data_IF_592193599357
#
_entry.id   IF_592193599357
#
_cell.length_a   1.000
_cell.length_b   1.000
_cell.length_c   1.000
_cell.angle_alpha   90.00
_cell.angle_beta   90.00
_cell.angle_gamma   90.00
#
_symmetry.space_group_name_H-M   'P 1'
#
loop_
_entity.id
_entity.type
_entity.pdbx_description
1 polymer ?
#
# COMPACT_ATOMS: atom_id res chain seq x y z
N UNK A 1 23.21 -0.89 17.88
CA UNK A 1 22.64 -0.88 16.59
C UNK A 1 21.89 -1.83 16.61
N UNK A 2 20.90 -2.25 16.49
CA UNK A 2 20.08 -3.66 17.10
C UNK A 2 19.65 -4.09 15.32
N UNK A 3 20.71 -4.92 14.97
CA UNK A 3 20.59 -5.54 13.76
C UNK A 3 19.66 -6.10 12.70
N UNK A 4 18.40 -6.58 14.03
CA UNK A 4 17.06 -7.02 13.97
C UNK A 4 16.37 -5.97 12.66
N UNK A 5 16.73 -4.46 12.97
CA UNK A 5 15.81 -3.30 12.23
C UNK A 5 15.71 -3.09 10.84
N UNK A 6 17.17 -3.58 10.16
CA UNK A 6 17.45 -4.00 8.98
C UNK A 6 16.65 -4.86 7.89
N UNK A 7 16.15 -5.73 8.21
CA UNK A 7 15.82 -6.79 7.35
C UNK A 7 14.01 -6.55 6.92
N UNK A 8 13.40 -5.58 8.69
CA UNK A 8 12.50 -5.48 8.22
C UNK A 8 12.05 -4.54 7.10
N UNK A 9 12.63 -3.13 7.33
CA UNK A 9 12.51 -2.73 6.34
C UNK A 9 13.36 -2.69 4.92
N UNK A 10 14.07 -3.55 4.61
CA UNK A 10 14.01 -4.54 3.23
C UNK A 10 12.92 -4.76 2.75
N UNK A 11 12.28 -5.75 4.02
CA UNK A 11 10.69 -6.05 3.45
C UNK A 11 9.71 -4.86 2.99
N UNK A 12 9.56 -4.26 4.04
CA UNK A 12 8.85 -3.37 3.72
C UNK A 12 9.10 -2.42 2.46
N UNK A 13 10.17 -2.30 2.14
CA UNK A 13 10.31 -1.42 0.71
C UNK A 13 10.01 -2.43 -0.51
N UNK A 14 10.42 -3.83 -1.00
CA UNK A 14 10.04 -4.75 -1.78
C UNK A 14 8.41 -5.06 -1.28
N UNK A 15 7.88 -5.04 -0.40
CA UNK A 15 6.38 -4.87 -0.90
C UNK A 15 5.82 -3.50 -1.14
N UNK A 16 6.12 -2.51 -0.81
CA UNK A 16 5.56 -0.95 -1.37
C UNK A 16 6.04 -0.94 -2.69
N UNK A 17 7.18 -1.33 -3.29
CA UNK A 17 6.92 -1.37 -4.73
C UNK A 17 6.39 -2.37 -5.71
N UNK A 18 6.14 -3.96 -5.07
CA UNK A 18 5.20 -4.66 -5.71
C UNK A 18 4.18 -3.90 -5.83
N UNK A 19 3.48 -3.64 -4.31
CA UNK A 19 2.10 -2.84 -4.25
C UNK A 19 1.66 -2.10 -5.24
N UNK A 20 2.71 -0.97 -5.43
CA UNK A 20 3.17 -0.21 -6.35
C UNK A 20 2.65 -0.45 -7.82
N UNK A 21 3.51 -1.00 -8.14
CA UNK A 21 3.81 -1.99 -9.71
C UNK A 21 2.24 -2.60 -10.04
N UNK A 22 1.90 -3.58 -9.09
CA UNK A 22 0.22 -4.02 -9.28
C UNK A 22 -0.66 -3.04 -9.13
N UNK A 23 -0.25 -1.61 -8.73
CA UNK A 23 -1.25 -0.51 -8.45
C UNK A 23 -0.98 -0.12 -10.00
N UNK A 24 -0.04 0.11 -10.66
CA UNK A 24 0.30 1.13 -11.90
C UNK A 24 -0.80 0.76 -12.95
N UNK A 25 -1.28 -0.52 -13.41
CA UNK A 25 -2.44 -0.73 -14.49
C UNK A 25 -3.54 -0.30 -13.92
N UNK A 26 -4.16 0.17 -13.03
CA UNK A 26 -5.18 0.60 -12.56
C UNK A 26 -5.63 2.17 -13.40
N UNK A 27 -5.00 3.25 -13.30
CA UNK A 27 -5.29 4.42 -13.81
C UNK A 27 -5.81 4.63 -15.65
N UNK A 28 -4.42 3.61 -16.00
CA UNK A 28 -4.61 3.23 -17.55
C UNK A 28 -6.17 2.29 -17.56
N UNK A 29 -6.68 1.57 -16.83
CA UNK A 29 -7.76 0.85 -17.33
C UNK A 29 -9.16 1.89 -16.72
N UNK A 30 -8.91 3.16 -16.19
CA UNK A 30 -9.53 3.93 -16.20
C UNK A 30 -9.93 5.09 -17.34
N UNK A 31 -8.98 4.75 -18.09
CA UNK A 31 -9.62 5.44 -19.34
C UNK A 31 -9.63 5.29 -20.76
N UNK A 32 -9.50 3.75 -20.73
CA UNK A 32 -10.07 2.64 -21.89
C UNK A 32 -11.23 1.82 -21.08
N UNK A 33 -12.50 1.78 -20.36
CA UNK A 33 -12.90 1.27 -19.94
C UNK A 33 -14.05 0.32 -20.72
N UNK A 34 -13.76 -1.38 -21.35
CA UNK A 34 -14.52 -1.76 -21.53
C UNK A 34 -15.99 -1.86 -20.20
N UNK A 35 -17.18 -1.44 -21.59
CA UNK A 35 -18.27 -1.21 -20.82
C UNK A 35 -18.80 -1.87 -19.63
N UNK A 36 -19.02 -3.42 -19.29
CA UNK A 36 -19.33 -4.33 -18.36
C UNK A 36 -18.35 -4.61 -17.56
N UNK A 37 -17.53 -3.95 -17.55
CA UNK A 37 -16.57 -4.22 -16.48
C UNK A 37 -16.31 -3.05 -15.44
N UNK A 38 -16.22 -1.63 -16.42
CA UNK A 38 -15.85 -1.08 -15.58
C UNK A 38 -16.48 -0.12 -14.28
N UNK A 39 -17.50 -0.55 -13.80
CA UNK A 39 -18.30 0.62 -12.93
C UNK A 39 -17.73 -0.36 -11.52
N UNK A 40 -17.49 -2.45 -11.68
CA UNK A 40 -17.11 -3.32 -10.91
C UNK A 40 -15.70 -2.66 -10.64
N UNK A 41 -14.78 -2.77 -11.43
CA UNK A 41 -13.45 -2.32 -11.25
C UNK A 41 -13.31 -0.90 -10.52
N UNK A 42 -13.90 -0.25 -11.22
CA UNK A 42 -13.70 1.45 -10.25
C UNK A 42 -14.02 1.71 -8.86
N UNK A 43 -14.75 0.44 -8.74
CA UNK A 43 -15.39 0.34 -7.16
C UNK A 43 -14.28 -0.37 -6.32
N UNK A 44 -13.96 -1.36 -7.08
CA UNK A 44 -12.75 -2.40 -6.20
C UNK A 44 -11.51 -1.19 -5.64
N UNK A 45 -11.10 -0.47 -6.99
CA UNK A 45 -10.16 0.26 -7.07
C UNK A 45 -10.06 1.26 -5.84
N UNK A 46 -11.38 2.21 -5.44
CA UNK A 46 -11.36 3.07 -4.95
C UNK A 46 -11.22 2.23 -3.23
N UNK A 47 -11.92 1.24 -3.32
CA UNK A 47 -12.13 0.28 -1.90
C UNK A 47 -9.91 0.24 -1.47
N UNK A 48 -9.63 -0.86 -2.59
CA UNK A 48 -8.63 -1.03 -2.55
C UNK A 48 -7.31 0.47 -2.08
N UNK A 49 -7.54 1.71 -3.14
CA UNK A 49 -7.16 2.77 -3.08
C UNK A 49 -6.82 3.16 -0.95
N UNK A 50 -8.03 3.35 -0.33
CA UNK A 50 -8.90 3.89 0.30
C UNK A 50 -8.20 3.01 1.80
N UNK A 51 -8.55 1.34 1.49
CA UNK A 51 -8.22 0.84 2.72
C UNK A 51 -6.79 0.25 2.79
N UNK A 52 -5.89 0.67 1.63
CA UNK A 52 -4.54 0.63 1.65
C UNK A 52 -3.88 1.86 2.63
N UNK A 53 -4.19 2.68 2.33
CA UNK A 53 -4.14 4.14 3.26
C UNK A 53 -3.28 3.82 4.33
N UNK A 54 -4.22 3.66 5.21
CA UNK A 54 -4.40 3.24 7.41
C UNK A 54 -3.02 2.38 7.09
N UNK A 55 -3.11 1.54 6.49
CA UNK A 55 -2.28 0.17 6.49
C UNK A 55 -1.18 0.88 6.30
N UNK A 56 -0.44 1.64 5.08
CA UNK A 56 0.93 2.31 4.46
C UNK A 56 1.31 3.11 5.57
N UNK A 57 0.71 4.00 6.07
CA UNK A 57 -0.06 4.74 7.36
C UNK A 57 0.87 4.43 8.56
N UNK A 58 0.42 3.40 9.05
CA UNK A 58 0.92 2.49 10.33
C UNK A 58 2.09 1.86 9.99
N UNK A 59 2.50 1.39 8.77
CA UNK A 59 3.67 0.55 8.80
C UNK A 59 4.85 1.73 8.76
N UNK A 60 4.44 3.07 8.36
CA UNK A 60 5.46 3.80 8.27
C UNK A 60 5.24 4.35 9.67
N UNK A 61 4.28 5.13 10.66
CA UNK A 61 4.43 5.28 11.94
C UNK A 61 5.31 4.32 12.57
N UNK A 62 5.16 2.82 12.39
CA UNK A 62 5.75 1.68 13.57
C UNK A 62 7.05 2.18 12.69
N UNK A 63 7.78 2.17 11.50
CA UNK A 63 9.11 2.64 11.56
C UNK A 63 10.18 4.02 11.69
N UNK A 64 9.02 4.64 11.81
CA UNK A 64 9.44 5.99 11.86
C UNK A 64 9.68 6.44 13.22
N UNK A 65 8.11 6.21 14.13
CA UNK A 65 8.44 7.02 15.38
C UNK A 65 7.47 5.37 15.90
N UNK A 66 8.22 4.51 16.62
CA UNK A 66 7.76 2.96 16.92
C UNK A 66 7.09 3.63 18.55
N UNK A 67 7.67 4.64 18.97
CA UNK A 67 6.96 4.99 20.25
C UNK A 67 5.51 5.77 20.27
N UNK A 68 5.20 6.37 19.08
CA UNK A 68 3.48 6.63 19.06
C UNK A 68 2.66 5.27 18.84
N UNK A 69 3.24 4.22 18.36
CA UNK A 69 2.47 2.74 17.70
C UNK A 69 2.73 1.77 18.80
N UNK A 70 3.45 1.57 19.59
CA UNK A 70 3.88 0.67 20.45
C UNK A 70 3.70 1.35 22.05
N UNK A 71 2.76 0.55 22.43
CA UNK A 71 2.75 1.31 24.44
C UNK A 71 3.98 0.71 24.86
N UNK A 72 4.45 1.09 25.53
CA UNK A 72 5.91 1.17 26.35
C UNK A 72 4.87 0.70 27.80
#
# INVERSE_FOLDING_TARGET
MVPKKKGALKIIIMLSIIWFAAALPVPFIWSNPTPQQSEQFRTYLEIAALISVPFIAMGVAWTLKPELTTRG
#
